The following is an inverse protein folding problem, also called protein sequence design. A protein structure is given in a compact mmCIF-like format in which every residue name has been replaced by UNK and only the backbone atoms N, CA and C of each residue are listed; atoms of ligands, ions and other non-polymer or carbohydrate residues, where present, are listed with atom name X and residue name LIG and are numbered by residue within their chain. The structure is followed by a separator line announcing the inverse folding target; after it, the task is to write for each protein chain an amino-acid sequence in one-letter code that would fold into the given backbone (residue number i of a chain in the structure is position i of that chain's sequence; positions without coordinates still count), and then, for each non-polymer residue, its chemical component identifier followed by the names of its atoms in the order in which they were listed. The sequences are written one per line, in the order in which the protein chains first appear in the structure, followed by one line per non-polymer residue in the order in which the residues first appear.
data_IF_183768300100
#
_entry.id   IF_183768300100
#
_cell.length_a   1.000
_cell.length_b   1.000
_cell.length_c   1.000
_cell.angle_alpha   90.00
_cell.angle_beta   90.00
_cell.angle_gamma   90.00
#
_symmetry.space_group_name_H-M   'P 1'
#
loop_
_entity.id
_entity.type
_entity.pdbx_description
1 polymer ?
#
# COMPACT_ATOMS: atom_id res chain seq x y z
N UNK A 1 -48.69 34.67 -24.48
CA UNK A 1 -48.65 33.55 -23.62
C UNK A 1 -47.27 32.90 -24.23
N UNK A 2 -46.91 33.16 -24.70
CA UNK A 2 -45.10 32.68 -25.23
C UNK A 2 -43.81 32.78 -24.44
N UNK A 3 -44.35 33.37 -23.38
CA UNK A 3 -42.91 34.23 -22.49
C UNK A 3 -42.45 32.89 -21.13
N UNK A 4 -43.71 32.34 -20.55
CA UNK A 4 -43.82 31.57 -19.50
C UNK A 4 -43.42 29.88 -19.54
N UNK A 5 -44.05 29.42 -21.15
CA UNK A 5 -43.02 28.45 -21.61
C UNK A 5 -41.43 28.85 -22.16
N UNK A 6 -40.98 29.67 -22.61
CA UNK A 6 -39.65 29.72 -22.46
C UNK A 6 -38.74 29.93 -21.14
N UNK A 7 -39.31 30.61 -20.27
CA UNK A 7 -38.86 30.61 -19.10
C UNK A 7 -38.37 29.21 -18.51
N UNK A 8 -39.80 28.04 -18.51
CA UNK A 8 -39.79 27.08 -17.70
C UNK A 8 -38.53 26.07 -18.46
N UNK A 9 -38.39 26.07 -20.07
CA UNK A 9 -37.76 25.19 -20.69
C UNK A 9 -36.03 25.73 -20.53
N UNK A 10 -35.44 27.16 -20.13
CA UNK A 10 -34.63 27.44 -19.78
C UNK A 10 -34.08 26.83 -18.41
N UNK A 11 -35.28 27.07 -17.55
CA UNK A 11 -34.94 26.31 -16.32
C UNK A 11 -34.42 25.02 -16.15
N UNK A 12 -35.13 23.91 -16.85
CA UNK A 12 -35.46 23.02 -17.10
C UNK A 12 -33.50 22.54 -17.80
N UNK A 13 -33.42 23.09 -19.18
CA UNK A 13 -32.28 22.72 -19.11
C UNK A 13 -31.44 23.02 -18.84
N UNK A 14 -31.27 24.13 -17.86
CA UNK A 14 -29.95 24.65 -17.02
C UNK A 14 -30.01 23.54 -15.61
N UNK A 15 -31.07 22.71 -15.41
CA UNK A 15 -30.78 22.05 -14.23
C UNK A 15 -30.45 20.39 -14.63
N UNK A 16 -30.78 20.32 -16.24
CA UNK A 16 -30.05 18.93 -16.55
C UNK A 16 -28.82 19.35 -16.97
N UNK A 17 -28.21 20.55 -17.48
CA UNK A 17 -26.62 20.68 -17.94
C UNK A 17 -25.84 20.70 -16.60
N UNK A 18 -26.80 21.21 -15.24
CA UNK A 18 -25.96 20.56 -13.87
C UNK A 18 -26.12 19.35 -13.72
N UNK A 19 -26.45 18.33 -13.80
CA UNK A 19 -26.58 16.83 -13.45
C UNK A 19 -25.83 16.46 -14.23
N UNK A 20 -25.29 17.03 -15.77
CA UNK A 20 -24.67 16.68 -16.50
C UNK A 20 -23.07 16.66 -16.22
N UNK A 21 -22.46 17.97 -15.49
CA UNK A 21 -21.47 19.06 -14.88
C UNK A 21 -21.22 17.41 -13.53
N UNK A 22 -22.01 17.47 -12.76
CA UNK A 22 -22.12 16.74 -11.74
C UNK A 22 -21.35 15.31 -12.31
N UNK A 23 -22.33 14.32 -12.96
CA UNK A 23 -22.05 13.27 -14.03
C UNK A 23 -20.69 13.38 -14.27
N UNK A 24 -19.95 13.73 -15.04
CA UNK A 24 -18.93 14.15 -15.69
C UNK A 24 -17.74 13.98 -14.25
N UNK A 25 -18.21 15.09 -13.49
CA UNK A 25 -16.94 15.30 -12.67
C UNK A 25 -17.04 13.84 -11.67
N UNK A 26 -17.90 13.25 -11.24
CA UNK A 26 -17.91 12.15 -10.65
C UNK A 26 -17.56 10.80 -11.75
N UNK A 27 -17.55 10.68 -12.77
CA UNK A 27 -17.03 9.85 -13.81
C UNK A 27 -15.77 9.89 -13.85
N UNK A 28 -15.09 11.27 -14.17
CA UNK A 28 -13.33 11.41 -13.96
C UNK A 28 -13.12 10.96 -12.73
N UNK A 29 -13.41 11.20 -11.31
CA UNK A 29 -12.93 10.53 -10.48
C UNK A 29 -13.35 9.49 -10.36
N UNK A 30 -14.03 8.19 -10.84
CA UNK A 30 -14.36 7.26 -10.75
C UNK A 30 -13.16 6.22 -12.09
N UNK A 31 -13.05 7.22 -12.76
CA UNK A 31 -11.90 6.90 -14.22
C UNK A 31 -11.13 6.77 -13.35
N UNK A 32 -10.24 7.66 -12.34
CA UNK A 32 -8.99 8.10 -11.80
C UNK A 32 -9.09 6.83 -11.15
N UNK A 33 -9.86 6.71 -9.99
CA UNK A 33 -9.75 5.15 -9.56
C UNK A 33 -9.58 4.15 -9.62
N UNK A 34 -10.49 3.96 -10.76
CA UNK A 34 -9.90 2.90 -11.64
C UNK A 34 -8.50 2.91 -12.28
N UNK A 35 -8.36 3.66 -13.17
CA UNK A 35 -6.94 3.39 -13.74
C UNK A 35 -6.08 3.86 -12.46
N UNK A 36 -5.80 4.00 -11.37
CA UNK A 36 -5.16 3.60 -10.26
C UNK A 36 -5.02 2.25 -10.39
N UNK A 37 -6.05 1.33 -10.07
CA UNK A 37 -5.88 0.03 -9.83
C UNK A 37 -5.74 -0.53 -11.01
N UNK A 38 -5.83 -0.01 -12.20
CA UNK A 38 -5.74 -1.00 -13.18
C UNK A 38 -3.88 -0.72 -13.73
N UNK A 39 -3.83 0.38 -12.99
CA UNK A 39 -1.88 0.72 -12.90
C UNK A 39 -1.00 -0.09 -12.14
N UNK A 40 -1.91 -0.54 -11.05
CA UNK A 40 -1.30 -1.40 -9.80
C UNK A 40 -1.16 -2.80 -10.58
N UNK A 41 -2.36 -3.37 -11.30
CA UNK A 41 -2.38 -4.67 -11.90
C UNK A 41 -1.56 -4.65 -13.20
N UNK A 42 -1.50 -3.78 -14.01
CA UNK A 42 -0.36 -3.85 -15.35
C UNK A 42 0.74 -3.30 -15.14
N UNK A 43 1.11 -3.11 -13.78
CA UNK A 43 2.70 -2.28 -13.92
C UNK A 43 3.56 -3.55 -13.53
N UNK A 44 3.93 -4.05 -14.59
CA UNK A 44 4.38 -5.41 -15.46
C UNK A 44 4.65 -6.13 -14.69
N UNK A 45 4.06 -6.94 -13.32
CA UNK A 45 4.08 -8.00 -12.48
C UNK A 45 5.11 -7.41 -11.47
N UNK A 46 5.17 -6.15 -10.90
CA UNK A 46 6.04 -5.56 -10.13
C UNK A 46 4.81 -5.02 -8.59
N UNK A 47 5.29 -5.51 -7.81
CA UNK A 47 4.96 -4.81 -6.28
C UNK A 47 5.56 -3.88 -5.70
N UNK A 48 5.44 -2.63 -5.17
CA UNK A 48 5.83 -2.03 -4.32
C UNK A 48 5.82 -1.94 -3.08
N UNK A 49 7.02 -2.02 -2.72
CA UNK A 49 6.84 -2.00 -0.88
C UNK A 49 7.38 -1.03 -0.30
N UNK A 50 6.97 -0.20 0.71
CA UNK A 50 7.61 0.93 1.39
C UNK A 50 8.11 0.24 3.22
N UNK A 51 8.87 0.08 3.25
CA UNK A 51 10.08 -0.16 4.46
C UNK A 51 10.59 1.39 5.06
N UNK A 52 10.10 1.47 6.64
CA UNK A 52 11.02 2.50 6.88
C UNK A 52 11.79 1.98 8.55
N UNK A 53 12.85 3.01 8.56
CA UNK A 53 13.55 2.48 10.17
C UNK A 53 12.59 4.09 10.99
N UNK A 54 11.93 3.24 11.84
CA UNK A 54 11.47 4.06 13.43
C UNK A 54 12.37 3.28 14.41
N UNK A 55 12.13 4.43 15.66
CA UNK A 55 12.45 4.51 16.41
C UNK A 55 11.40 5.23 17.42
N UNK A 56 11.26 4.91 18.50
CA UNK A 56 10.76 5.47 20.00
C UNK A 56 10.51 6.66 19.46
N UNK A 57 9.57 7.37 19.58
CA UNK A 57 8.93 8.87 19.87
C UNK A 57 9.91 9.42 20.63
N UNK A 58 10.28 8.81 22.05
CA UNK A 58 11.45 9.65 23.05
C UNK A 58 12.47 9.29 22.67
N UNK A 59 12.84 8.61 21.67
CA UNK A 59 14.47 8.57 21.37
C UNK A 59 14.93 10.16 20.47
N UNK A 60 16.00 10.30 21.23
CA UNK A 60 16.81 11.92 20.59
C UNK A 60 17.77 11.41 19.04
N UNK A 61 17.18 10.10 18.39
CA UNK A 61 17.52 10.20 17.28
C UNK A 61 16.94 10.45 16.17
N UNK A 62 17.62 11.35 15.14
CA UNK A 62 17.12 12.04 14.23
C UNK A 62 16.82 11.52 12.93
N UNK A 63 17.94 11.17 12.63
CA UNK A 63 18.45 10.99 11.38
C UNK A 63 19.35 9.37 11.33
N UNK A 64 19.30 8.04 9.93
CA UNK A 64 19.91 7.17 9.95
C UNK A 64 21.25 6.86 10.31
N UNK A 65 22.10 8.34 10.39
CA UNK A 65 23.55 8.58 10.61
C UNK A 65 24.07 8.51 12.01
N UNK A 66 22.84 8.77 12.69
CA UNK A 66 23.43 8.28 14.04
C UNK A 66 22.60 7.09 14.74
N UNK A 67 22.31 5.70 13.91
CA UNK A 67 22.17 4.57 14.52
C UNK A 67 23.69 4.09 13.88
N UNK A 68 24.67 4.45 13.24
CA UNK A 68 25.66 3.72 12.56
C UNK A 68 26.73 2.93 13.95
N UNK A 69 26.63 3.28 15.05
CA UNK A 69 27.07 2.45 16.56
C UNK A 69 25.71 1.76 17.21
N UNK A 70 24.85 1.81 16.60
CA UNK A 70 23.49 1.20 17.69
C UNK A 70 23.41 0.19 16.69
N UNK A 71 21.93 -0.89 17.44
CA UNK A 71 21.68 -2.26 16.80
C UNK A 71 20.35 -1.71 16.42
N UNK A 72 19.53 -2.50 15.73
CA UNK A 72 18.23 -1.97 15.43
C UNK A 72 17.79 -3.36 15.48
N UNK A 73 16.22 -3.66 15.25
CA UNK A 73 15.67 -4.79 14.93
C UNK A 73 14.95 -4.84 13.97
N UNK A 74 15.25 -5.92 12.94
CA UNK A 74 14.32 -5.97 11.39
C UNK A 74 13.63 -6.95 11.26
N UNK A 75 12.17 -6.51 11.15
CA UNK A 75 11.12 -7.94 10.74
C UNK A 75 10.46 -7.83 9.58
N UNK A 76 10.15 -8.69 9.01
CA UNK A 76 9.94 -8.74 7.70
C UNK A 76 9.08 -9.99 7.52
N UNK A 77 7.88 -10.11 6.68
CA UNK A 77 6.83 -11.16 6.25
C UNK A 77 7.19 -12.22 5.53
N UNK A 78 8.26 -12.15 4.86
CA UNK A 78 8.87 -13.37 3.91
C UNK A 78 10.53 -13.20 3.85
N UNK A 79 10.99 -14.05 2.96
CA UNK A 79 12.27 -14.11 2.72
C UNK A 79 12.77 -13.28 1.53
N UNK A 80 11.81 -12.67 0.51
CA UNK A 80 11.77 -12.78 -0.75
C UNK A 80 11.98 -10.62 -0.46
N UNK A 81 11.28 -10.43 0.23
CA UNK A 81 10.91 -8.96 0.95
C UNK A 81 12.24 -8.45 2.12
N UNK A 82 12.82 -9.22 2.84
CA UNK A 82 14.04 -9.80 3.76
C UNK A 82 15.12 -9.02 3.10
N UNK A 83 15.11 -10.01 1.96
CA UNK A 83 16.28 -9.83 0.36
C UNK A 83 16.87 -8.57 -0.09
N UNK A 84 15.94 -8.12 -0.37
CA UNK A 84 15.51 -6.83 -0.90
C UNK A 84 15.73 -5.35 0.05
N UNK A 85 15.02 -5.91 1.13
CA UNK A 85 14.86 -4.43 1.66
C UNK A 85 16.42 -4.35 2.61
N UNK A 86 17.19 -5.45 2.78
CA UNK A 86 18.12 -5.46 3.47
C UNK A 86 19.56 -4.87 2.65
N UNK A 87 19.48 -5.26 1.01
CA UNK A 87 20.04 -4.48 0.08
C UNK A 87 19.63 -3.40 -0.08
N UNK A 88 18.78 -2.61 0.23
CA UNK A 88 18.24 -1.18 0.55
C UNK A 88 19.25 -0.26 1.71
N UNK A 89 19.32 -1.12 2.85
CA UNK A 89 19.46 -0.84 3.81
C UNK A 89 21.08 -0.05 3.98
N UNK A 90 21.88 1.05 4.69
CA UNK A 90 23.38 1.29 4.73
C UNK A 90 23.82 0.23 5.35
N UNK A 91 24.88 0.28 4.59
CA UNK A 91 25.83 -1.30 5.43
C UNK A 91 26.32 -0.81 6.59
N UNK A 92 26.73 0.61 7.36
CA UNK A 92 27.05 0.54 8.50
C UNK A 92 26.04 0.18 9.67
N UNK A 93 24.62 0.28 9.44
CA UNK A 93 24.02 -0.50 10.33
C UNK A 93 24.07 -1.34 10.79
N UNK A 94 23.20 -1.73 12.16
CA UNK A 94 23.77 -3.64 12.81
C UNK A 94 22.36 -3.57 12.91
N UNK A 95 21.94 -4.84 12.52
CA UNK A 95 20.57 -5.73 12.99
C UNK A 95 20.51 -6.81 13.07
N UNK A 96 19.58 -7.08 13.62
CA UNK A 96 19.00 -8.32 14.02
C UNK A 96 18.12 -8.79 13.65
N UNK A 97 17.52 -9.47 12.68
CA UNK A 97 16.04 -10.22 12.40
C UNK A 97 15.42 -10.78 13.70
N UNK A 98 14.12 -10.50 13.97
CA UNK A 98 12.96 -10.89 14.79
C UNK A 98 11.81 -11.70 14.02
N UNK A 99 11.64 -12.92 14.45
CA UNK A 99 10.84 -13.61 13.51
C UNK A 99 9.20 -12.98 13.83
N UNK A 100 9.16 -12.17 15.00
CA UNK A 100 7.67 -12.23 15.55
C UNK A 100 7.97 -10.33 15.52
N UNK A 101 6.74 -9.72 14.68
CA UNK A 101 6.85 -8.75 14.84
C UNK A 101 6.12 -7.86 16.16
N UNK A 102 5.64 -8.29 16.83
CA UNK A 102 4.93 -7.68 18.32
C UNK A 102 6.27 -8.03 19.32
N UNK A 103 7.03 -8.95 19.07
CA UNK A 103 8.44 -8.99 19.82
C UNK A 103 9.86 -7.83 19.41
N UNK A 104 9.71 -7.34 18.14
CA UNK A 104 10.57 -6.64 17.54
C UNK A 104 9.85 -5.39 17.91
N UNK A 105 8.77 -4.86 18.28
CA UNK A 105 7.83 -3.71 18.45
C UNK A 105 8.43 -3.57 19.94
N UNK A 106 7.87 -4.24 20.68
CA UNK A 106 7.72 -4.54 22.54
C UNK A 106 9.36 -4.52 22.69
N UNK A 107 10.17 -5.10 21.94
CA UNK A 107 11.73 -5.05 22.46
C UNK A 107 12.42 -3.67 21.99
N UNK A 108 11.76 -2.94 20.97
CA UNK A 108 12.61 -1.59 20.39
C UNK A 108 11.73 -0.78 21.58
N UNK A 109 10.31 -0.52 22.30
CA UNK A 109 10.04 0.09 23.12
C UNK A 109 10.75 0.13 24.41
N UNK A 110 10.89 -1.32 24.41
CA UNK A 110 11.55 -1.69 25.85
C UNK A 110 13.17 -0.97 26.27
N UNK A 111 13.80 -0.41 24.94
CA UNK A 111 15.03 0.12 25.13
C UNK A 111 16.31 -1.01 24.31
N UNK A 112 15.98 -2.25 24.42
CA UNK A 112 16.87 -3.63 23.74
C UNK A 112 17.72 -3.06 22.07
N UNK A 113 16.43 -2.25 21.57
CA UNK A 113 17.13 -1.87 20.14
C UNK A 113 16.98 -0.29 20.07
N UNK A 114 17.68 0.19 19.36
CA UNK A 114 17.46 1.42 19.53
C UNK A 114 16.33 2.34 18.25
N UNK A 115 15.96 0.85 17.24
CA UNK A 115 15.09 1.03 16.17
C UNK A 115 14.71 -0.13 15.72
N UNK A 116 13.69 0.34 15.08
CA UNK A 116 13.28 -0.94 14.12
C UNK A 116 12.50 -0.67 12.85
N UNK A 117 13.12 -1.59 12.03
CA UNK A 117 12.92 -1.95 10.33
C UNK A 117 12.08 -2.62 9.67
N UNK A 118 10.73 -1.82 9.62
CA UNK A 118 9.68 -2.65 9.08
C UNK A 118 8.88 -2.19 8.31
N UNK A 119 7.87 -3.07 7.09
CA UNK A 119 7.33 -2.61 6.62
C UNK A 119 6.23 -1.32 6.84
N UNK A 120 6.41 -0.62 6.21
CA UNK A 120 5.72 0.77 6.93
C UNK A 120 3.59 0.27 7.23
N UNK A 121 3.52 -0.10 6.17
CA UNK A 121 2.03 -0.53 6.22
C UNK A 121 1.80 -1.26 7.78
N UNK A 122 2.22 -1.99 8.23
CA UNK A 122 2.48 -2.71 9.38
C UNK A 122 2.94 -1.99 10.64
N UNK A 123 3.13 -1.18 10.41
CA UNK A 123 3.67 0.08 11.38
C UNK A 123 2.51 1.17 11.58
N UNK A 124 2.26 1.39 10.50
CA UNK A 124 0.94 2.40 10.48
C UNK A 124 -0.32 1.55 11.01
N UNK A 125 -0.78 0.64 10.81
CA UNK A 125 -1.66 -0.32 11.75
C UNK A 125 -1.43 -0.13 12.96
N UNK A 126 -0.04 -0.70 13.37
CA UNK A 126 0.32 -0.56 14.93
C UNK A 126 0.12 0.76 15.56
N UNK A 127 0.47 2.01 14.59
CA UNK A 127 0.50 3.55 15.00
C UNK A 127 -1.21 4.01 14.99
N UNK A 128 -1.81 3.48 14.31
CA UNK A 128 -3.65 3.53 14.55
C UNK A 128 -3.91 3.23 16.39
N UNK A 129 -3.42 2.68 16.57
CA UNK A 129 -3.77 2.08 18.18
C UNK A 129 -3.11 2.43 19.08
N UNK A 130 -1.58 2.95 18.60
CA UNK A 130 -0.41 3.14 19.54
C UNK A 130 -0.18 4.58 19.17
N UNK A 131 -0.62 5.74 18.80
CA UNK A 131 -0.36 7.16 18.07
C UNK A 131 0.71 7.40 19.59
N UNK A 132 1.55 8.03 18.66
CA UNK A 132 2.51 8.68 19.40
C UNK A 132 4.10 7.46 19.96
N UNK A 133 3.57 6.72 19.35
CA UNK A 133 4.61 5.63 20.10
C UNK A 133 6.20 5.35 19.34
N UNK A 134 6.13 5.86 17.96
CA UNK A 134 7.04 5.67 16.58
C UNK A 134 7.24 6.37 16.15
N UNK A 135 8.14 7.28 15.70
CA UNK A 135 8.43 7.79 14.68
C UNK A 135 9.91 7.67 13.46
N UNK A 136 9.29 7.96 12.00
CA UNK A 136 9.88 7.57 11.34
C UNK A 136 10.89 8.59 11.39
N UNK A 137 12.68 7.81 10.87
CA UNK A 137 13.55 8.07 10.68
C UNK A 137 14.21 8.00 8.93
N UNK A 138 13.63 7.02 8.32
CA UNK A 138 13.80 7.01 6.86
C UNK A 138 13.19 5.98 6.40
N UNK A 139 12.99 5.99 4.82
CA UNK A 139 11.90 5.81 4.02
C UNK A 139 12.68 5.06 2.93
N UNK A 140 12.23 3.75 2.49
CA UNK A 140 12.86 2.49 1.49
C UNK A 140 11.94 1.90 0.77
N UNK A 141 12.04 2.45 -0.53
CA UNK A 141 10.81 1.87 -1.46
C UNK A 141 11.99 0.73 -2.17
N UNK A 142 10.99 -0.60 -1.75
CA UNK A 142 11.35 -1.76 -2.99
C UNK A 142 10.64 -2.31 -3.98
N UNK A 143 10.72 -2.63 -4.93
CA UNK A 143 10.33 -3.34 -6.27
C UNK A 143 10.44 -4.74 -5.95
N UNK A 144 9.44 -5.16 -6.20
CA UNK A 144 9.46 -6.74 -5.85
C UNK A 144 8.48 -7.59 -6.98
N UNK A 145 9.37 -8.34 -7.87
CA UNK A 145 8.78 -8.78 -8.85
C UNK A 145 7.17 -10.05 -8.34
N UNK A 146 6.15 -9.73 -8.85
CA UNK A 146 4.79 -10.34 -8.18
C UNK A 146 5.65 -11.86 -9.12
N UNK A 147 5.54 -12.77 -8.53
CA UNK A 147 6.15 -14.51 -8.27
C UNK A 147 4.80 -15.23 -8.52
N UNK A 148 3.36 -14.07 -7.95
CA UNK A 148 2.15 -14.90 -8.23
C UNK A 148 1.55 -14.55 -9.83
N UNK A 149 2.33 -15.34 -10.73
CA UNK A 149 2.17 -15.74 -11.87
C UNK A 149 0.81 -16.50 -11.60
N UNK A 150 -0.33 -15.38 -11.97
CA UNK A 150 -1.71 -15.47 -12.08
C UNK A 150 -1.14 -16.10 -13.58
N UNK A 151 -1.23 -17.32 -13.68
CA UNK A 151 -1.00 -18.18 -14.56
C UNK A 151 -2.63 -18.13 -14.92
N UNK A 152 -3.10 -16.95 -15.72
CA UNK A 152 -4.09 -16.89 -16.61
C UNK A 152 -3.81 -18.36 -17.27
N UNK A 153 -4.60 -18.98 -17.05
CA UNK A 153 -4.80 -20.53 -17.86
C UNK A 153 -5.08 -20.22 -19.09
N UNK A 154 -3.87 -20.61 -19.82
CA UNK A 154 -3.85 -20.56 -21.35
C UNK A 154 -5.26 -21.22 -21.54
N UNK A 155 -6.18 -20.73 -21.79
CA UNK A 155 -7.66 -21.32 -22.42
C UNK A 155 -7.17 -21.61 -23.47
N UNK A 156 -6.57 -23.08 -23.61
CA UNK A 156 -6.26 -23.73 -25.23
C UNK A 156 -7.32 -24.00 -25.40
N UNK A 157 -8.02 -23.46 -26.72
CA UNK A 157 -9.09 -24.02 -27.49
C UNK A 157 -9.72 -25.65 -27.49
N UNK A 158 -9.43 -25.90 -25.97
CA UNK A 158 -10.20 -27.14 -26.08
C UNK A 158 -11.73 -26.37 -25.10
N UNK A 159 -12.34 -27.34 -26.25
CA UNK A 159 -13.99 -27.02 -26.01
C UNK A 159 -14.01 -27.52 -24.19
N UNK A 160 -15.29 -26.89 -23.61
CA UNK A 160 -15.62 -26.65 -22.68
C UNK A 160 -16.37 -28.02 -22.53
N UNK A 161 -16.66 -29.13 -21.96
CA UNK A 161 -17.56 -30.27 -21.69
C UNK A 161 -18.10 -29.95 -20.69
N UNK A 162 -19.56 -29.26 -20.96
CA UNK A 162 -20.85 -29.07 -19.75
C UNK A 162 -21.16 -30.40 -19.57
N UNK A 163 -20.97 -31.54 -18.44
CA UNK A 163 -21.42 -32.38 -17.66
C UNK A 163 -22.42 -31.62 -17.00
N UNK A 164 -23.79 -31.60 -18.06
CA UNK A 164 -25.34 -31.21 -17.01
C UNK A 164 -26.12 -32.72 -16.54
N UNK A 165 -25.30 -32.87 -15.34
CA UNK A 165 -26.20 -33.69 -13.97
C UNK A 165 -27.54 -33.48 -14.14
N UNK A 166 -28.03 -34.51 -15.23
CA UNK A 166 -29.64 -34.70 -15.34
C UNK A 166 -30.07 -34.96 -13.56
N UNK A 167 -31.52 -34.31 -13.63
CA UNK A 167 -31.99 -34.26 -12.71
C UNK A 167 -33.09 -35.24 -12.79
N UNK A 168 -33.28 -36.72 -12.34
CA UNK A 168 -34.40 -37.31 -12.41
C UNK A 168 -35.45 -37.24 -11.55
#
# INVERSE_FOLDING_TARGET
LNSRNNLFTKIACSVVSIILIIGEIGGIFYANGTMDFFSIINDNGYVYENYGIYVPSTSTIKNVKELKKETIVAFFENESSQKLALNKLESYIKYEISKNQNDAIKNTLDGKYKGIFINKTLMDIYTEENPDSFKLISSYEIKQKNESEFNFINVTKEPFVVYLSGID
#
